data_IF_613625095010
#
_entry.id   IF_613625095010
#
_cell.length_a   1.000
_cell.length_b   1.000
_cell.length_c   1.000
_cell.angle_alpha   90.00
_cell.angle_beta   90.00
_cell.angle_gamma   90.00
#
_symmetry.space_group_name_H-M   'P 1'
#
loop_
_entity.id
_entity.type
_entity.pdbx_description
1 polymer ?
#
# COMPACT_ATOMS: atom_id res chain seq x y z
N UNK A 1 17.66 -2.49 -9.37
CA UNK A 1 17.11 -1.09 -8.65
C UNK A 1 17.94 0.10 -9.13
N UNK A 2 19.35 0.01 -8.92
CA UNK A 2 20.34 1.08 -8.87
C UNK A 2 20.32 2.01 -10.04
N UNK A 3 20.30 1.28 -11.38
CA UNK A 3 20.05 1.67 -12.84
C UNK A 3 19.29 3.04 -13.39
N UNK A 4 18.36 2.94 -12.26
CA UNK A 4 17.18 3.90 -12.82
C UNK A 4 17.84 5.42 -12.94
N UNK A 5 19.04 5.35 -12.22
CA UNK A 5 19.01 7.36 -11.54
C UNK A 5 20.55 6.91 -12.70
N UNK A 6 21.22 6.49 -13.05
CA UNK A 6 22.17 6.26 -14.13
C UNK A 6 21.27 6.42 -15.13
N UNK A 7 20.11 5.80 -15.61
CA UNK A 7 19.39 6.13 -16.64
C UNK A 7 19.11 7.62 -16.65
N UNK A 8 18.17 7.54 -15.94
CA UNK A 8 17.47 9.54 -15.90
C UNK A 8 18.30 10.63 -16.06
N UNK A 9 19.19 10.64 -15.12
CA UNK A 9 20.60 11.42 -15.29
C UNK A 9 21.37 11.52 -16.00
N UNK A 10 21.47 10.45 -17.01
CA UNK A 10 22.37 10.49 -18.65
C UNK A 10 21.34 11.25 -19.25
N UNK A 11 19.69 11.32 -19.24
CA UNK A 11 19.06 11.88 -20.39
C UNK A 11 19.35 13.34 -20.26
N UNK A 12 19.91 14.10 -19.07
CA UNK A 12 20.07 15.09 -19.16
C UNK A 12 21.44 15.59 -19.06
N UNK A 13 22.32 14.36 -19.95
CA UNK A 13 23.93 14.95 -19.86
C UNK A 13 24.62 14.61 -18.42
N UNK A 14 24.36 14.20 -17.50
CA UNK A 14 25.01 14.17 -16.66
C UNK A 14 25.35 13.01 -15.82
N UNK A 15 26.51 12.17 -15.58
CA UNK A 15 27.44 11.44 -14.93
C UNK A 15 27.33 11.41 -13.38
N UNK A 16 26.15 9.82 -12.95
CA UNK A 16 26.30 10.00 -11.52
C UNK A 16 26.54 8.79 -10.93
N UNK A 17 26.91 8.44 -9.91
CA UNK A 17 27.09 6.80 -9.43
C UNK A 17 25.55 6.58 -9.27
N UNK A 18 24.77 5.35 -10.05
CA UNK A 18 23.46 5.70 -9.08
C UNK A 18 23.58 4.54 -7.98
N UNK A 19 24.37 3.99 -7.38
CA UNK A 19 24.02 3.32 -6.56
C UNK A 19 24.31 4.37 -4.76
N UNK A 20 25.20 5.45 -5.11
CA UNK A 20 24.90 6.79 -4.58
C UNK A 20 23.68 7.51 -4.57
N UNK A 21 23.34 7.71 -5.94
CA UNK A 21 21.94 8.22 -5.90
C UNK A 21 20.54 7.47 -5.61
N UNK A 22 20.57 6.36 -5.45
CA UNK A 22 19.86 5.38 -4.96
C UNK A 22 19.57 5.28 -3.00
N UNK A 23 20.80 5.45 -2.60
CA UNK A 23 21.17 5.81 -1.24
C UNK A 23 21.00 7.02 -0.53
N UNK A 24 20.89 8.01 -1.59
CA UNK A 24 20.51 9.47 -1.04
C UNK A 24 18.80 9.60 -1.27
N UNK A 25 18.45 8.71 -2.26
CA UNK A 25 16.82 9.11 -2.09
C UNK A 25 16.17 8.36 -1.43
N UNK A 26 17.16 6.63 -0.71
CA UNK A 26 16.45 5.92 -0.03
C UNK A 26 15.97 6.66 1.22
N UNK A 27 17.50 7.60 1.78
CA UNK A 27 17.37 8.45 2.95
C UNK A 27 16.48 9.37 3.05
N UNK A 28 15.94 9.78 1.97
CA UNK A 28 15.26 11.26 2.10
C UNK A 28 13.90 10.17 1.91
N UNK A 29 13.36 9.52 0.98
CA UNK A 29 11.95 8.75 1.04
C UNK A 29 11.38 8.29 2.71
N UNK A 30 12.81 7.52 3.32
CA UNK A 30 12.71 6.67 4.60
C UNK A 30 11.87 7.69 5.08
N UNK A 31 12.49 8.77 5.45
CA UNK A 31 11.72 10.08 6.27
C UNK A 31 10.67 10.91 5.91
N UNK A 32 10.05 10.71 4.76
CA UNK A 32 8.49 11.34 3.76
C UNK A 32 7.26 10.49 4.48
N UNK A 33 7.13 10.78 5.64
CA UNK A 33 5.84 10.48 6.78
C UNK A 33 4.56 10.81 6.59
N UNK A 34 4.38 12.00 5.68
CA UNK A 34 3.58 12.75 5.54
C UNK A 34 1.81 12.12 5.32
N UNK A 35 0.91 12.31 6.14
CA UNK A 35 -0.49 11.41 6.35
C UNK A 35 -1.07 12.10 4.99
N UNK A 36 -2.01 11.67 4.27
CA UNK A 36 -3.17 12.12 3.66
C UNK A 36 -3.98 12.73 4.29
N UNK A 37 -4.57 13.31 3.37
CA UNK A 37 -5.65 14.12 4.29
C UNK A 37 -7.05 13.49 4.83
N UNK A 38 -7.12 13.88 6.29
CA UNK A 38 -8.08 12.62 6.93
C UNK A 38 -7.97 11.03 7.18
N UNK A 39 -6.29 10.81 7.02
CA UNK A 39 -6.10 9.25 7.39
C UNK A 39 -6.16 9.06 8.84
N UNK A 40 -5.53 10.17 9.97
CA UNK A 40 -6.19 9.63 11.25
C UNK A 40 -7.70 9.43 11.48
N UNK A 41 -8.68 10.04 10.74
CA UNK A 41 -10.12 10.22 11.46
C UNK A 41 -10.26 8.61 10.74
N UNK A 42 -9.80 8.36 9.46
CA UNK A 42 -9.99 7.45 8.90
C UNK A 42 -9.73 5.79 9.47
N UNK A 43 -8.40 6.26 9.94
CA UNK A 43 -8.30 4.82 11.00
C UNK A 43 -8.81 4.55 12.44
N UNK A 44 -9.25 5.97 12.93
CA UNK A 44 -9.84 5.89 14.06
C UNK A 44 -11.35 5.12 14.07
N UNK A 45 -11.87 5.76 12.84
CA UNK A 45 -13.33 5.47 12.31
C UNK A 45 -13.67 3.65 12.05
N UNK A 46 -12.39 3.38 11.19
CA UNK A 46 -12.54 2.11 10.59
C UNK A 46 -12.27 0.90 12.26
N UNK A 47 -10.79 1.35 13.27
CA UNK A 47 -10.52 0.63 14.61
C UNK A 47 -12.24 1.17 15.65
N UNK A 48 -12.77 1.93 15.35
CA UNK A 48 -14.03 2.11 16.28
C UNK A 48 -14.85 1.37 15.41
N UNK A 49 -15.30 0.89 14.17
CA UNK A 49 -15.87 -0.45 13.64
C UNK A 49 -15.94 -1.56 14.20
N UNK A 50 -14.18 -1.63 14.61
CA UNK A 50 -13.89 -3.60 15.17
C UNK A 50 -13.39 -3.94 13.77
N UNK A 51 -13.27 -3.16 12.92
CA UNK A 51 -12.19 -3.36 11.59
C UNK A 51 -10.57 -3.86 11.80
N UNK A 52 -10.36 -5.82 11.38
CA UNK A 52 -8.91 -5.75 11.73
C UNK A 52 -8.48 -4.94 10.42
N UNK A 53 -7.41 -4.21 10.88
CA UNK A 53 -7.16 -3.66 9.81
C UNK A 53 -5.28 -3.96 9.57
N UNK A 54 -5.38 -4.15 8.54
CA UNK A 54 -3.98 -4.99 8.14
C UNK A 54 -3.15 -3.40 6.45
N UNK A 55 -1.71 -3.46 6.14
CA UNK A 55 -1.06 -2.87 5.21
C UNK A 55 -0.90 -3.81 4.51
N UNK A 56 -0.79 -3.28 3.01
CA UNK A 56 -0.26 -4.77 2.17
C UNK A 56 0.46 -3.35 0.79
N UNK A 57 1.76 -4.15 0.64
CA UNK A 57 2.44 -2.99 -0.18
C UNK A 57 3.29 -3.98 -1.09
N UNK A 58 4.06 -3.51 -1.69
CA UNK A 58 5.21 -3.79 -2.80
C UNK A 58 6.48 -3.40 -2.48
N UNK A 59 6.25 -2.69 -1.29
CA UNK A 59 7.43 -1.60 -1.10
C UNK A 59 8.67 -2.03 0.15
N UNK A 60 9.89 -1.75 0.09
CA UNK A 60 10.40 -2.33 0.94
C UNK A 60 10.41 -2.11 2.89
N UNK A 61 10.40 -3.55 3.30
CA UNK A 61 10.02 -3.26 4.52
C UNK A 61 11.08 -2.17 5.18
N UNK A 62 11.74 -1.96 5.54
CA UNK A 62 12.32 -0.82 6.46
C UNK A 62 11.82 -0.04 6.12
N UNK A 63 11.40 0.43 4.97
CA UNK A 63 11.18 2.22 4.34
C UNK A 63 9.60 2.26 5.12
N UNK A 64 8.60 1.16 4.92
CA UNK A 64 7.28 1.19 5.01
C UNK A 64 7.30 0.98 6.53
N UNK A 65 7.97 0.35 7.48
CA UNK A 65 7.46 0.34 8.73
C UNK A 65 8.29 1.35 9.21
N UNK A 66 9.24 2.22 9.15
CA UNK A 66 9.73 3.45 9.61
C UNK A 66 8.93 4.67 9.32
N UNK A 67 8.11 4.69 7.30
CA UNK A 67 7.18 5.84 7.74
C UNK A 67 6.04 5.84 8.31
N UNK A 68 5.03 4.55 8.74
CA UNK A 68 4.34 3.79 9.56
C UNK A 68 4.54 4.80 11.23
N UNK A 69 5.85 4.56 11.15
CA UNK A 69 6.18 4.48 12.91
C UNK A 69 6.51 6.09 13.12
N UNK A 70 7.21 6.73 11.92
CA UNK A 70 6.95 7.89 12.27
C UNK A 70 5.92 9.05 12.16
N UNK A 71 5.00 8.73 11.19
CA UNK A 71 3.61 9.00 11.03
C UNK A 71 2.35 8.71 12.30
N UNK A 72 3.23 8.05 13.32
CA UNK A 72 2.24 7.36 14.33
C UNK A 72 0.84 6.71 13.76
N UNK A 73 1.32 6.17 13.17
CA UNK A 73 0.36 5.17 12.27
C UNK A 73 0.26 3.69 12.76
N UNK A 74 1.47 3.20 13.21
CA UNK A 74 1.42 1.69 12.93
C UNK A 74 1.09 0.36 13.84
N UNK A 75 0.22 1.17 15.07
CA UNK A 75 -0.04 0.42 16.23
C UNK A 75 -1.76 0.72 15.51
N UNK A 76 -2.07 1.05 14.76
CA UNK A 76 -3.37 1.16 13.82
C UNK A 76 -3.63 -0.38 13.25
N UNK A 77 -2.71 -1.02 12.86
CA UNK A 77 -2.88 -2.41 11.76
C UNK A 77 -2.27 -3.62 12.86
N UNK A 78 -2.95 -4.38 12.56
CA UNK A 78 -3.02 -5.86 13.08
C UNK A 78 -1.26 -6.74 12.08
N UNK A 79 -1.42 -6.12 11.26
CA UNK A 79 -0.36 -7.55 9.78
C UNK A 79 0.10 -6.29 9.42
N UNK A 80 1.30 -6.66 8.91
CA UNK A 80 2.39 -5.71 7.69
C UNK A 80 2.26 -6.66 6.46
N UNK A 81 1.90 -6.89 5.52
CA UNK A 81 2.12 -7.56 4.47
C UNK A 81 2.51 -6.59 3.30
N UNK A 82 4.24 -7.09 3.10
CA UNK A 82 4.89 -6.54 2.10
C UNK A 82 5.63 -7.78 1.33
N UNK A 83 5.99 -7.53 0.22
CA UNK A 83 6.15 -8.32 -0.94
C UNK A 83 7.71 -8.79 -0.88
N UNK A 84 8.02 -7.94 -0.15
CA UNK A 84 10.03 -8.08 0.08
C UNK A 84 9.70 -9.57 1.18
N UNK A 85 8.64 -9.86 1.92
CA UNK A 85 9.16 -10.61 3.08
C UNK A 85 8.59 -11.93 2.59
N UNK A 86 7.28 -11.43 1.43
CA UNK A 86 6.17 -12.71 0.99
C UNK A 86 7.04 -13.46 0.07
N UNK A 87 8.09 -12.79 -1.13
CA UNK A 87 8.10 -13.06 -1.94
C UNK A 87 7.39 -13.34 -3.11
N UNK A 88 6.58 -12.69 -3.00
CA UNK A 88 5.44 -12.18 -4.19
C UNK A 88 4.52 -11.01 -4.42
N UNK A 89 4.95 -10.47 -5.31
CA UNK A 89 4.51 -9.23 -5.21
C UNK A 89 2.34 -8.84 -5.71
N UNK A 90 2.16 -7.96 -4.89
CA UNK A 90 0.70 -7.83 -6.13
C UNK A 90 0.84 -7.15 -7.52
N UNK A 91 0.26 -7.60 -8.08
CA UNK A 91 -0.98 -8.48 -8.06
C UNK A 91 -1.05 -10.03 -7.87
N UNK A 92 0.04 -10.80 -8.10
CA UNK A 92 0.54 -12.33 -7.80
C UNK A 92 -0.38 -12.95 -6.74
N UNK A 93 -1.48 -13.53 -7.36
CA UNK A 93 -2.44 -15.09 -6.66
C UNK A 93 -1.66 -15.12 -5.07
N UNK A 94 -0.35 -15.71 -4.85
CA UNK A 94 -0.04 -16.25 -3.79
C UNK A 94 0.22 -15.02 -2.86
N UNK A 95 0.58 -13.72 -3.23
CA UNK A 95 0.39 -12.61 -2.16
C UNK A 95 -0.73 -12.29 -1.36
N UNK A 96 -2.13 -12.92 -2.34
CA UNK A 96 -2.99 -12.57 -1.57
C UNK A 96 -3.90 -13.52 -0.65
N UNK A 97 -3.15 -14.64 -1.37
CA UNK A 97 -3.46 -15.83 -0.49
C UNK A 97 -2.82 -16.09 0.87
N UNK A 98 -1.38 -15.67 0.72
CA UNK A 98 -0.71 -15.59 2.40
C UNK A 98 -1.15 -14.37 3.61
N UNK A 99 -1.74 -13.64 2.77
CA UNK A 99 -2.56 -12.28 3.62
C UNK A 99 -3.79 -12.97 4.33
N UNK A 100 -4.80 -14.41 3.15
CA UNK A 100 -5.65 -14.54 3.66
C UNK A 100 -5.23 -15.69 4.87
N UNK A 101 -4.62 -16.22 4.63
CA UNK A 101 -3.86 -17.36 5.38
C UNK A 101 -3.47 -17.26 6.92
N UNK A 102 -2.94 -15.87 6.28
CA UNK A 102 -2.29 -14.91 7.86
C UNK A 102 -3.30 -15.05 8.93
N UNK A 103 -4.30 -14.40 7.85
CA UNK A 103 -5.62 -14.21 9.14
C UNK A 103 -6.73 -15.40 9.26
N UNK A 104 -6.32 -16.38 8.75
CA UNK A 104 -6.77 -17.23 9.73
C UNK A 104 -7.87 -18.25 8.83
N UNK A 105 -7.82 -17.83 7.62
CA UNK A 105 -8.57 -18.67 6.85
C UNK A 105 -10.32 -17.91 6.21
N UNK A 106 -10.23 -16.05 6.51
CA UNK A 106 -11.20 -15.32 7.05
C UNK A 106 -11.95 -15.57 5.45
N UNK A 107 -13.66 -14.99 5.35
CA UNK A 107 -14.38 -15.28 4.69
C UNK A 107 -13.84 -13.90 3.72
N UNK A 108 -13.56 -14.28 2.59
CA UNK A 108 -13.68 -13.32 1.42
C UNK A 108 -14.57 -12.67 1.23
N UNK A 109 -15.41 -12.56 1.43
CA UNK A 109 -16.21 -11.53 1.34
C UNK A 109 -16.58 -10.79 2.31
N UNK A 110 -15.91 -10.48 3.75
CA UNK A 110 -16.13 -10.10 4.51
C UNK A 110 -14.47 -9.13 4.26
N UNK A 111 -13.88 -9.26 3.38
CA UNK A 111 -12.38 -8.26 3.43
C UNK A 111 -12.07 -7.40 2.09
N UNK A 112 -12.06 -6.46 2.59
CA UNK A 112 -11.94 -4.85 1.13
C UNK A 112 -10.13 -4.90 0.85
N UNK A 113 -10.02 -5.09 0.01
CA UNK A 113 -8.95 -4.22 -0.19
C UNK A 113 -8.77 -2.30 -0.41
N UNK A 114 -8.44 -1.60 -0.18
CA UNK A 114 -8.44 -0.55 -0.11
C UNK A 114 -7.22 -0.54 -0.60
N UNK A 115 -7.24 0.44 -1.90
CA UNK A 115 -5.76 0.85 -2.55
C UNK A 115 -6.38 2.15 -3.52
N UNK A 116 -4.78 2.93 -3.99
CA UNK A 116 -4.74 3.76 -5.26
C UNK A 116 -3.94 3.02 -6.56
N UNK A 117 -3.67 1.93 -6.52
CA UNK A 117 -3.10 1.25 -7.52
C UNK A 117 -3.69 0.56 -8.40
N UNK A 118 -4.54 0.40 -9.47
CA UNK A 118 -5.52 -0.13 -10.30
C UNK A 118 -5.13 -1.59 -10.51
N UNK A 119 -3.48 -1.31 -10.81
CA UNK A 119 -3.17 -3.11 -11.34
C UNK A 119 -2.99 -3.62 -10.34
N UNK A 120 -2.08 -3.63 -8.97
CA UNK A 120 -1.32 -4.39 -7.89
C UNK A 120 -2.68 -4.50 -7.10
N UNK A 121 -3.57 -3.22 -6.65
CA UNK A 121 -4.35 -3.20 -5.65
C UNK A 121 -5.63 -3.90 -6.03
N UNK A 122 -6.67 -3.13 -7.45
CA UNK A 122 -8.20 -3.37 -7.44
C UNK A 122 -8.12 -4.61 -8.82
N UNK A 123 -7.21 -5.01 -9.72
CA UNK A 123 -7.15 -5.98 -10.28
C UNK A 123 -6.89 -7.28 -9.40
N UNK A 124 -5.46 -7.28 -8.29
CA UNK A 124 -5.31 -7.98 -7.57
C UNK A 124 -6.31 -8.74 -6.77
N UNK A 125 -7.16 -7.65 -6.12
CA UNK A 125 -8.45 -8.14 -4.92
C UNK A 125 -9.32 -8.59 -5.70
N UNK A 126 -9.87 -8.36 -7.02
CA UNK A 126 -11.07 -8.94 -8.11
C UNK A 126 -10.45 -10.48 -8.64
N UNK A 127 -9.09 -10.56 -9.12
CA UNK A 127 -8.70 -11.52 -9.15
C UNK A 127 -8.37 -12.81 -8.27
N UNK A 128 -8.33 -12.02 -6.84
CA UNK A 128 -8.44 -13.09 -5.45
C UNK A 128 -9.92 -13.21 -5.04
N UNK A 129 -10.88 -12.67 -5.45
CA UNK A 129 -12.46 -12.86 -5.31
C UNK A 129 -12.73 -11.87 -3.85
N UNK A 130 -11.69 -10.98 -3.86
CA UNK A 130 -11.59 -9.91 -2.63
C UNK A 130 -12.90 -8.71 -3.31
N UNK A 131 -12.96 -7.87 -2.45
CA UNK A 131 -13.99 -6.52 -2.20
C UNK A 131 -12.95 -5.51 -2.80
N UNK A 132 -12.91 -4.62 -3.72
CA UNK A 132 -12.00 -3.84 -3.74
C UNK A 132 -12.67 -2.21 -3.49
N UNK A 133 -12.07 -1.49 -3.29
CA UNK A 133 -12.35 0.19 -2.98
C UNK A 133 -10.95 0.86 -3.57
N UNK A 134 -11.50 1.89 -5.20
CA UNK A 134 -10.36 2.32 -5.50
C UNK A 134 -10.05 3.93 -4.68
N UNK A 135 -8.92 4.39 -4.27
CA UNK A 135 -9.16 5.76 -3.93
C UNK A 135 -8.15 6.48 -5.21
N UNK A 136 -8.78 6.93 -5.57
CA UNK A 136 -8.41 8.11 -6.49
C UNK A 136 -9.30 8.38 -7.50
N UNK A 137 -9.04 9.35 -8.42
CA UNK A 137 -10.29 10.19 -9.26
C UNK A 137 -10.10 9.54 -10.68
N UNK A 138 -9.19 8.61 -10.93
CA UNK A 138 -9.81 7.54 -12.04
C UNK A 138 -10.81 7.02 -12.12
N UNK A 139 -11.64 7.06 -13.50
CA UNK A 139 -12.56 5.43 -13.38
C UNK A 139 -11.77 4.50 -13.97
N UNK A 140 -12.56 3.27 -13.09
CA UNK A 140 -11.77 2.22 -12.92
C UNK A 140 -12.72 1.36 -12.13
N UNK A 141 -12.78 0.06 -13.17
CA UNK A 141 -13.69 -0.84 -12.53
C UNK A 141 -13.38 -1.91 -11.16
N UNK A 142 -13.83 -1.21 -10.10
CA UNK A 142 -13.96 -1.68 -8.37
C UNK A 142 -15.26 -2.06 -7.74
N UNK A 143 -15.44 -2.43 -6.91
CA UNK A 143 -16.80 -2.96 -6.02
C UNK A 143 -17.29 -1.11 -5.68
N UNK A 144 -15.72 -0.64 -5.18
CA UNK A 144 -16.36 0.58 -4.60
C UNK A 144 -15.36 1.77 -4.88
N UNK A 145 -15.37 3.10 -4.90
CA UNK A 145 -14.75 4.01 -5.22
C UNK A 145 -15.03 5.33 -4.79
N UNK A 146 -13.88 5.96 -4.20
CA UNK A 146 -13.96 6.74 -3.54
C UNK A 146 -12.46 8.24 -3.67
N UNK A 147 -13.11 9.56 -3.35
CA UNK A 147 -12.23 10.15 -3.97
C UNK A 147 -11.06 10.91 -2.75
N UNK A 148 -12.09 10.85 -1.44
CA UNK A 148 -11.93 11.58 0.06
C UNK A 148 -11.95 9.89 1.02
N UNK A 149 -11.20 10.08 2.13
CA UNK A 149 -11.09 8.81 2.73
C UNK A 149 -12.17 9.18 3.86
N UNK A 150 -12.89 10.57 3.87
CA UNK A 150 -14.23 10.16 4.61
C UNK A 150 -15.60 9.88 3.74
N UNK A 151 -15.55 9.50 2.78
CA UNK A 151 -16.48 8.93 1.78
C UNK A 151 -16.37 7.54 2.69
N UNK A 152 -15.41 6.69 3.08
CA UNK A 152 -15.65 5.03 3.15
C UNK A 152 -16.87 5.31 4.26
N UNK A 153 -17.51 6.06 4.66
CA UNK A 153 -18.69 6.00 5.66
C UNK A 153 -19.63 5.36 5.24
N UNK A 154 -19.85 5.79 3.41
CA UNK A 154 -20.99 5.65 2.99
C UNK A 154 -21.09 4.57 2.85
N UNK A 155 -19.89 3.63 2.54
CA UNK A 155 -19.72 1.98 2.17
C UNK A 155 -19.59 1.30 3.60
N UNK A 156 -19.09 1.56 4.54
CA UNK A 156 -18.46 0.84 6.05
C UNK A 156 -19.71 1.50 6.84
#
# INVERSE_FOLDING_TARGET
MTHRFEVFFKTLDIDVDGAVKEQIFRENINNSHDLVDGALQFLDYLKSKGYILCTATNGVFYTQMKRMKDAGILDYFTHHFISEEIGFEKPHHNFFKHCIETLGDTDLSQVLMIGDTYTSDIIGAQQFEIDSCYYGVKQVEATYHIENLSEIKNIL
#
